data_IF_672945129544
#
_entry.id   IF_672945129544
#
_cell.length_a   1.000
_cell.length_b   1.000
_cell.length_c   1.000
_cell.angle_alpha   90.00
_cell.angle_beta   90.00
_cell.angle_gamma   90.00
#
_symmetry.space_group_name_H-M   'P 1'
#
loop_
_entity.id
_entity.type
_entity.pdbx_description
1 polymer ?
#
# COMPACT_ATOMS: atom_id res chain seq x y z
N UNK A 1 2.64 -1.48 -1.91
CA UNK A 1 2.36 -1.63 -1.11
C UNK A 1 0.85 -1.59 -0.44
N UNK A 2 -0.15 -2.20 0.25
CA UNK A 2 -1.14 -1.21 0.86
C UNK A 2 -1.39 -2.01 2.25
N UNK A 3 -2.19 -1.15 2.70
CA UNK A 3 -3.03 -1.65 4.10
C UNK A 3 -4.34 -1.25 3.82
N UNK A 4 -5.30 -0.88 5.03
CA UNK A 4 -6.47 -1.19 5.13
C UNK A 4 -6.67 0.99 4.52
N UNK A 5 -6.21 1.81 5.01
CA UNK A 5 -6.55 3.04 5.15
C UNK A 5 -4.99 4.08 4.58
N UNK A 6 -3.89 3.35 4.09
CA UNK A 6 -2.78 3.79 3.49
C UNK A 6 -1.69 3.96 5.12
N UNK A 7 -2.14 4.30 6.41
CA UNK A 7 -0.79 4.37 7.03
C UNK A 7 -0.26 3.84 7.61
N UNK A 8 0.00 2.43 7.64
CA UNK A 8 0.96 1.30 7.71
C UNK A 8 1.36 1.15 6.82
N UNK A 9 1.07 1.01 5.48
CA UNK A 9 1.59 0.69 4.24
C UNK A 9 2.64 2.00 3.95
N UNK A 10 2.58 3.34 4.03
CA UNK A 10 3.31 4.40 4.09
C UNK A 10 4.43 4.40 5.00
N UNK A 11 4.02 3.92 6.66
CA UNK A 11 5.38 3.77 7.71
C UNK A 11 6.59 2.41 6.77
N UNK A 12 5.88 1.62 6.54
CA UNK A 12 6.83 0.28 5.54
C UNK A 12 7.33 0.84 4.33
N UNK A 13 6.84 1.69 3.70
CA UNK A 13 7.56 2.64 2.59
C UNK A 13 9.08 3.34 3.02
N UNK A 14 8.74 3.68 4.28
CA UNK A 14 9.57 4.49 4.70
C UNK A 14 11.15 3.85 5.27
N UNK A 15 10.62 2.54 5.61
CA UNK A 15 11.41 1.84 6.07
C UNK A 15 12.22 1.07 4.75
N UNK A 16 10.99 0.24 3.66
CA UNK A 16 12.16 0.10 2.71
C UNK A 16 12.64 0.99 1.70
N UNK A 17 12.18 2.51 1.75
CA UNK A 17 13.24 3.15 1.11
C UNK A 17 14.73 3.28 2.13
N UNK A 18 14.80 3.12 3.11
CA UNK A 18 15.72 3.05 3.85
C UNK A 18 16.61 2.01 3.85
N UNK A 19 16.11 1.08 3.33
CA UNK A 19 16.86 -0.21 2.54
C UNK A 19 17.23 -0.34 1.06
N UNK A 20 17.11 0.70 0.63
CA UNK A 20 17.53 0.84 -0.54
C UNK A 20 16.36 0.29 -1.38
N UNK A 21 15.05 -0.22 -1.14
CA UNK A 21 14.15 -0.51 -2.09
C UNK A 21 13.80 -0.04 -3.32
N UNK A 22 14.31 0.26 -4.26
CA UNK A 22 13.74 1.77 -5.56
C UNK A 22 12.51 1.52 -6.01
N UNK A 23 11.62 0.59 -5.61
CA UNK A 23 10.50 0.33 -6.08
C UNK A 23 9.03 0.14 -4.88
N UNK A 24 9.47 0.87 -3.91
CA UNK A 24 8.47 0.55 -2.38
C UNK A 24 7.39 1.89 -2.86
N UNK A 25 6.09 2.10 -2.99
CA UNK A 25 5.10 2.53 -3.29
C UNK A 25 4.34 2.17 -2.62
N UNK A 26 3.39 3.06 -1.42
CA UNK A 26 2.23 3.27 -0.81
C UNK A 26 0.72 3.40 -1.79
N UNK A 27 0.21 2.70 -1.64
CA UNK A 27 -1.59 3.32 -2.04
C UNK A 27 -1.94 3.73 -0.79
N UNK A 28 -2.20 4.90 -1.21
CA UNK A 28 -2.60 6.55 -0.67
C UNK A 28 -4.36 5.79 -0.54
N UNK A 29 -4.99 5.93 0.91
CA UNK A 29 -5.94 6.24 1.02
C UNK A 29 -6.44 4.25 1.05
N UNK A 30 -5.37 3.59 1.03
CA UNK A 30 -5.15 2.19 1.55
C UNK A 30 -6.52 1.47 0.38
N UNK A 31 -6.56 0.32 0.88
CA UNK A 31 -7.86 -0.45 0.16
C UNK A 31 -9.10 -0.28 0.38
N UNK A 32 -9.48 1.05 1.62
CA UNK A 32 -10.75 1.76 1.50
C UNK A 32 -10.79 2.57 0.18
N UNK A 33 -9.94 2.96 -0.19
CA UNK A 33 -10.46 3.91 -1.83
C UNK A 33 -10.35 3.35 -2.73
N UNK A 34 -9.94 1.76 -2.68
CA UNK A 34 -9.66 1.35 -4.25
C UNK A 34 -10.77 1.31 -5.06
N UNK A 35 -10.59 1.71 -6.41
CA UNK A 35 -11.60 1.90 -7.06
C UNK A 35 -11.62 0.47 -8.44
N UNK A 36 -10.26 0.19 -8.60
CA UNK A 36 -10.38 -0.54 -9.13
C UNK A 36 -11.02 -2.14 -9.31
N UNK A 37 -10.56 -3.18 -10.10
CA UNK A 37 -11.55 -4.43 -9.86
C UNK A 37 -10.93 -5.19 -8.63
N UNK A 38 -12.00 -6.21 -7.76
CA UNK A 38 -11.21 -6.57 -6.94
C UNK A 38 -11.87 -8.13 -7.06
N UNK A 39 -10.90 -9.03 -6.85
CA UNK A 39 -11.93 -10.43 -6.60
C UNK A 39 -11.93 -10.58 -6.12
N UNK A 40 -13.86 -10.93 -5.70
CA UNK A 40 -15.04 -11.25 -4.98
C UNK A 40 -14.65 -12.74 -5.45
N UNK A 41 -14.05 -13.79 -4.38
CA UNK A 41 -14.09 -14.99 -4.02
C UNK A 41 -15.22 -15.93 -3.21
N UNK A 42 -16.23 -16.02 -3.64
CA UNK A 42 -17.22 -16.70 -3.17
C UNK A 42 -17.22 -17.94 -2.63
#
# INVERSE_FOLDING_TARGET
>A
MYCKSGNRSGQACAIMNQLDIENAYNLIGGFSEWQGEVAHNQ
#
